data_IF_002693886261
#
_entry.id   IF_002693886261
#
_cell.length_a   1.000
_cell.length_b   1.000
_cell.length_c   1.000
_cell.angle_alpha   90.00
_cell.angle_beta   90.00
_cell.angle_gamma   90.00
#
_symmetry.space_group_name_H-M   'P 1'
#
loop_
_entity.id
_entity.type
_entity.pdbx_description
1 polymer ?
#
# COMPACT_ATOMS: atom_id res chain seq x y z
N UNK A 1 -26.87 -16.51 -17.69
CA UNK A 1 -25.47 -16.97 -17.76
C UNK A 1 -24.86 -16.18 -17.05
N UNK A 2 -23.83 -17.07 -15.94
CA UNK A 2 -22.84 -16.35 -14.92
C UNK A 2 -22.28 -15.86 -16.03
N UNK A 3 -21.58 -14.80 -16.39
CA UNK A 3 -19.98 -14.93 -17.05
C UNK A 3 -19.30 -14.87 -15.89
N UNK A 4 -18.88 -15.94 -15.98
CA UNK A 4 -17.46 -16.84 -15.39
C UNK A 4 -16.64 -15.25 -16.06
N UNK A 5 -15.93 -14.82 -14.99
CA UNK A 5 -14.55 -14.47 -15.02
C UNK A 5 -13.11 -15.32 -15.16
N UNK A 6 -12.58 -14.74 -16.23
CA UNK A 6 -11.21 -15.71 -16.98
C UNK A 6 -10.47 -15.30 -15.56
N UNK A 7 -10.05 -16.13 -14.86
CA UNK A 7 -9.44 -15.93 -14.08
C UNK A 7 -8.76 -14.91 -14.14
N UNK A 8 -7.50 -16.07 -15.42
CA UNK A 8 -6.25 -15.16 -16.11
C UNK A 8 -6.33 -13.20 -16.41
N UNK A 9 -7.89 -13.01 -16.56
CA UNK A 9 -8.17 -11.77 -16.55
C UNK A 9 -7.97 -10.76 -14.99
N UNK A 10 -8.73 -11.62 -14.20
CA UNK A 10 -8.87 -11.01 -13.03
C UNK A 10 -7.44 -11.05 -12.56
N UNK A 11 -6.41 -11.66 -12.17
CA UNK A 11 -5.24 -12.04 -12.11
C UNK A 11 -4.27 -10.80 -12.60
N UNK A 12 -4.56 -10.78 -13.84
CA UNK A 12 -4.00 -9.46 -14.82
C UNK A 12 -4.32 -8.45 -14.22
N UNK A 13 -5.30 -8.28 -13.83
CA UNK A 13 -5.84 -6.79 -13.38
C UNK A 13 -5.44 -6.44 -12.55
N UNK A 14 -6.04 -7.07 -11.26
CA UNK A 14 -5.32 -6.95 -9.60
C UNK A 14 -3.80 -6.62 -9.93
N UNK A 15 -2.69 -7.76 -10.50
CA UNK A 15 -1.52 -7.27 -10.72
C UNK A 15 -0.77 -6.00 -11.18
N UNK A 16 -2.17 -5.39 -12.41
CA UNK A 16 -1.89 -4.02 -12.42
C UNK A 16 -2.45 -2.89 -11.42
N UNK A 17 -3.37 -3.27 -10.74
CA UNK A 17 -3.47 -2.64 -9.91
C UNK A 17 -3.25 -2.13 -8.67
N UNK A 18 -2.21 -3.29 -8.02
CA UNK A 18 -1.12 -3.09 -7.29
C UNK A 18 -0.26 -2.53 -7.56
N UNK A 19 0.48 -2.84 -9.32
CA UNK A 19 1.65 -1.91 -8.89
C UNK A 19 0.98 -0.54 -9.12
N UNK A 20 0.28 0.17 -9.40
CA UNK A 20 -0.68 1.72 -9.90
C UNK A 20 -0.26 2.38 -8.06
N UNK A 21 -0.76 1.00 -7.20
CA UNK A 21 -1.41 1.54 -5.64
C UNK A 21 0.38 1.87 -4.89
N UNK A 22 1.36 1.03 -5.65
CA UNK A 22 2.58 0.77 -5.33
C UNK A 22 3.89 1.75 -5.67
N UNK A 23 2.76 2.87 -6.47
CA UNK A 23 3.42 3.91 -6.52
C UNK A 23 4.26 3.66 -8.05
N UNK A 24 4.45 2.54 -8.12
CA UNK A 24 4.81 2.12 -9.59
C UNK A 24 4.43 2.92 -10.99
N UNK A 25 5.09 3.43 -11.78
CA UNK A 25 4.60 3.58 -12.95
C UNK A 25 3.83 3.11 -14.20
N UNK A 26 3.32 2.75 -14.38
CA UNK A 26 2.22 1.77 -15.80
C UNK A 26 3.08 2.38 -17.00
N UNK A 27 3.61 1.03 -17.62
CA UNK A 27 3.93 1.40 -18.82
C UNK A 27 2.67 1.91 -19.78
N UNK A 28 2.93 2.59 -21.06
CA UNK A 28 1.42 2.83 -21.97
C UNK A 28 0.61 1.58 -22.17
N UNK A 29 1.23 0.56 -22.51
CA UNK A 29 0.81 -0.81 -22.96
C UNK A 29 0.28 -1.53 -21.73
N UNK A 30 0.37 -1.18 -20.21
CA UNK A 30 0.32 -1.38 -19.37
C UNK A 30 -1.28 -0.36 -18.67
N UNK A 31 -1.16 0.83 -19.12
CA UNK A 31 -2.42 1.29 -19.24
C UNK A 31 -3.26 1.15 -20.20
N UNK A 32 -2.99 0.86 -21.29
CA UNK A 32 -3.92 0.13 -22.18
C UNK A 32 -4.38 -1.25 -21.76
N UNK A 33 -4.21 -2.47 -21.16
CA UNK A 33 -4.03 -3.51 -20.93
C UNK A 33 -5.27 -3.09 -19.54
N UNK A 34 -5.02 -2.22 -18.81
CA UNK A 34 -5.80 -2.21 -17.48
C UNK A 34 -7.20 -1.62 -17.93
N UNK A 35 -7.08 -0.32 -19.07
CA UNK A 35 -8.24 -0.37 -19.25
C UNK A 35 -9.20 -1.17 -19.71
N UNK A 36 -9.39 -2.22 -20.48
CA UNK A 36 -9.23 -3.25 -21.58
C UNK A 36 -9.99 -3.67 -20.34
N UNK A 37 -8.77 -4.94 -19.68
CA UNK A 37 -9.59 -5.26 -18.27
C UNK A 37 -10.38 -5.08 -17.25
N UNK A 38 -10.44 -3.37 -17.34
CA UNK A 38 -11.30 -2.73 -16.30
C UNK A 38 -12.78 -3.02 -16.71
N UNK A 39 -12.76 -3.13 -17.67
CA UNK A 39 -14.10 -3.02 -18.21
C UNK A 39 -14.53 -4.22 -18.31
N UNK A 40 -13.96 -5.47 -18.57
CA UNK A 40 -14.16 -6.86 -18.50
C UNK A 40 -14.69 -7.38 -17.09
N UNK A 41 -13.63 -6.86 -15.87
CA UNK A 41 -13.68 -7.44 -14.62
C UNK A 41 -14.27 -6.27 -13.49
N UNK A 42 -13.96 -5.19 -13.93
CA UNK A 42 -13.95 -4.30 -12.71
C UNK A 42 -14.92 -3.33 -13.38
N UNK A 43 -16.02 -2.71 -13.82
CA UNK A 43 -16.74 -1.94 -14.64
C UNK A 43 -16.83 -0.49 -14.26
N UNK A 44 -17.51 -0.77 -12.70
CA UNK A 44 -17.81 0.79 -12.13
C UNK A 44 -16.44 0.69 -10.76
N UNK A 45 -15.32 -0.16 -11.57
CA UNK A 45 -13.85 0.40 -10.32
C UNK A 45 -14.08 0.18 -9.22
N UNK A 46 -14.74 -0.51 -8.04
CA UNK A 46 -15.34 -0.84 -6.91
C UNK A 46 -14.08 -1.75 -6.02
N UNK A 47 -13.21 -2.53 -7.17
CA UNK A 47 -12.47 -3.34 -6.65
C UNK A 47 -11.35 -2.57 -6.36
N UNK A 48 -11.03 -1.92 -7.50
CA UNK A 48 -9.86 -0.85 -7.24
C UNK A 48 -9.68 0.75 -6.56
N UNK A 49 -10.89 0.84 -6.20
CA UNK A 49 -11.38 1.75 -4.88
C UNK A 49 -11.11 1.51 -3.68
N UNK A 50 -12.10 -0.12 -3.24
CA UNK A 50 -11.18 -0.72 -2.43
C UNK A 50 -9.89 -1.17 -2.14
N UNK A 51 -9.51 -1.78 -3.11
CA UNK A 51 -7.91 -1.67 -3.00
C UNK A 51 -7.01 -0.60 -2.33
N UNK A 52 -7.59 0.56 -3.03
CA UNK A 52 -6.58 2.18 -2.92
C UNK A 52 -6.89 1.90 -1.54
N UNK A 53 -8.17 2.08 -0.90
CA UNK A 53 -8.77 1.98 0.39
C UNK A 53 -7.96 1.47 1.25
N UNK A 54 -8.17 0.51 1.21
CA UNK A 54 -7.16 -0.68 1.94
C UNK A 54 -5.82 -0.41 2.21
N UNK A 55 -5.10 -0.12 1.12
CA UNK A 55 -3.87 -0.02 0.93
C UNK A 55 -4.03 1.33 1.84
N UNK A 56 -4.29 2.79 1.73
CA UNK A 56 -4.01 4.10 1.93
C UNK A 56 -4.58 3.56 3.56
N UNK A 57 -4.99 2.74 4.00
CA UNK A 57 -5.28 2.53 5.62
C UNK A 57 -4.12 1.64 6.43
N UNK A 58 -3.72 0.81 5.76
CA UNK A 58 -2.74 -0.02 6.17
C UNK A 58 -1.64 0.92 6.02
N UNK A 59 -1.09 1.73 5.32
CA UNK A 59 -0.19 2.64 4.92
C UNK A 59 0.02 3.67 6.24
N UNK A 60 -1.14 4.40 6.32
CA UNK A 60 -1.57 5.30 7.07
C UNK A 60 -0.82 4.67 9.00
N UNK A 61 -1.74 3.18 8.79
CA UNK A 61 -1.15 2.50 10.52
C UNK A 61 0.22 2.32 10.39
N UNK A 62 0.81 2.07 9.78
CA UNK A 62 2.31 2.04 9.81
C UNK A 62 3.06 2.76 9.73
N UNK A 63 2.58 4.30 8.84
CA UNK A 63 3.38 5.83 9.53
C UNK A 63 3.07 5.98 10.94
N UNK A 64 1.76 5.63 11.86
CA UNK A 64 1.36 6.18 12.67
C UNK A 64 2.59 5.34 13.85
N UNK A 65 2.50 3.75 13.69
CA UNK A 65 3.19 3.05 14.50
C UNK A 65 4.61 3.47 14.48
N UNK A 66 5.23 3.47 13.29
CA UNK A 66 6.60 4.36 13.27
C UNK A 66 6.86 5.84 13.75
N UNK A 67 5.81 6.38 13.56
CA UNK A 67 5.95 7.66 14.83
C UNK A 67 5.70 7.94 15.92
N UNK A 68 4.91 6.91 16.42
CA UNK A 68 4.71 6.16 17.85
C UNK A 68 6.38 5.53 18.61
N UNK A 69 7.15 5.07 17.46
CA UNK A 69 8.51 4.80 18.15
C UNK A 69 9.29 5.65 17.87
N UNK A 70 9.17 6.49 17.27
CA UNK A 70 9.93 7.51 17.36
C UNK A 70 10.15 8.30 18.26
N UNK A 71 8.71 8.61 18.51
CA UNK A 71 8.22 9.69 19.95
C UNK A 71 8.63 9.30 21.10
N UNK A 72 9.20 7.40 20.91
CA UNK A 72 8.86 6.71 22.32
C UNK A 72 11.12 6.57 22.57
N UNK A 73 11.57 6.69 21.27
CA UNK A 73 12.42 6.63 21.47
C UNK A 73 13.62 8.11 21.63
N UNK A 74 12.84 9.80 21.53
CA UNK A 74 12.83 10.74 21.98
C UNK A 74 12.51 11.15 23.63
N UNK A 75 11.86 10.23 23.94
CA UNK A 75 11.60 10.20 25.31
C UNK A 75 12.79 10.75 26.24
N UNK A 76 13.45 11.91 26.36
CA UNK A 76 14.73 12.31 27.55
C UNK A 76 14.30 11.37 29.22
N UNK A 77 13.42 10.73 29.15
CA UNK A 77 13.40 9.91 30.42
C UNK A 77 14.22 8.50 29.88
N UNK A 78 14.28 8.18 28.78
CA UNK A 78 14.72 6.64 28.68
C UNK A 78 16.07 6.35 29.41
N UNK A 79 15.68 5.18 30.52
CA UNK A 79 17.30 5.00 31.51
C UNK A 79 18.23 4.71 30.80
N UNK A 80 18.48 4.27 29.14
CA UNK A 80 19.19 4.05 28.50
C UNK A 80 20.44 5.27 27.49
N UNK A 81 19.87 6.41 27.58
CA UNK A 81 20.41 7.74 27.07
C UNK A 81 20.84 8.23 28.23
N UNK A 82 20.20 8.69 29.89
CA UNK A 82 21.23 8.70 30.92
C UNK A 82 22.14 7.52 31.23
N UNK A 83 22.10 6.38 30.92
CA UNK A 83 23.08 5.29 31.01
C UNK A 83 24.53 5.91 30.43
N UNK A 84 23.77 6.41 28.47
CA UNK A 84 25.19 6.40 27.92
C UNK A 84 25.76 8.01 28.36
N UNK A 85 24.65 8.93 28.91
CA UNK A 85 25.43 10.90 29.17
C UNK A 85 26.27 10.33 30.57
N UNK A 86 26.26 9.45 31.44
CA UNK A 86 27.53 8.99 32.17
C UNK A 86 28.17 8.55 32.39
N UNK A 87 27.91 8.04 30.67
CA UNK A 87 30.01 7.42 30.54
C UNK A 87 30.33 8.46 29.76
N UNK A 88 30.23 9.35 29.55
CA UNK A 88 31.69 10.63 29.52
C UNK A 88 32.60 10.70 30.28
N UNK A 89 33.24 10.19 29.60
CA UNK A 89 35.01 10.62 30.27
C UNK A 89 35.64 11.77 29.80
#
# INVERSE_FOLDING_TARGET
MEKVIDNKSLSQYLSLVVKMISKDRLTTKEKESMDQLKNKVDPDGTLAKELMDSWSKAEAKCIQEASALTKASKSEKHPFINFLKKLRF
#
